data_IF_121758974010
#
_entry.id   IF_121758974010
#
_cell.length_a   1.000
_cell.length_b   1.000
_cell.length_c   1.000
_cell.angle_alpha   90.00
_cell.angle_beta   90.00
_cell.angle_gamma   90.00
#
_symmetry.space_group_name_H-M   'P 1'
#
loop_
_entity.id
_entity.type
_entity.pdbx_description
1 polymer ?
#
# COMPACT_ATOMS: atom_id res chain seq x y z
N UNK A 1 -8.81 -16.42 9.25
CA UNK A 1 -9.50 -16.13 8.17
C UNK A 1 -8.56 -15.05 7.57
N UNK A 2 -8.97 -14.57 6.37
CA UNK A 2 -8.16 -13.43 5.73
C UNK A 2 -9.02 -12.50 4.67
N UNK A 3 -9.06 -11.40 5.36
CA UNK A 3 -9.80 -10.30 4.46
C UNK A 3 -8.37 -9.51 3.56
N UNK A 4 -8.96 -9.21 1.91
CA UNK A 4 -8.36 -8.97 1.53
C UNK A 4 -8.90 -7.52 1.20
N UNK A 5 -8.08 -6.76 1.03
CA UNK A 5 -8.38 -5.06 1.12
C UNK A 5 -8.03 -4.46 -0.44
N UNK A 6 -8.37 -3.93 -1.03
CA UNK A 6 -8.09 -3.42 -2.40
C UNK A 6 -8.81 -2.27 -2.40
N UNK A 7 -8.18 -1.13 -2.74
CA UNK A 7 -8.74 -0.24 -3.53
C UNK A 7 -8.65 0.34 -4.96
N UNK A 8 -9.67 0.88 -5.25
CA UNK A 8 -9.63 1.03 -7.18
C UNK A 8 -10.71 2.14 -7.47
N UNK A 9 -9.80 2.80 -8.87
CA UNK A 9 -11.23 4.00 -9.54
C UNK A 9 -10.66 3.49 -11.28
N UNK A 10 -11.70 3.03 -11.56
CA UNK A 10 -11.85 3.03 -12.89
C UNK A 10 -10.36 2.22 -13.51
N UNK A 11 -10.73 0.98 -13.29
CA UNK A 11 -9.70 -0.08 -13.15
C UNK A 11 -10.03 -1.24 -13.70
N UNK A 12 -11.15 -1.14 -14.94
CA UNK A 12 -11.81 -2.64 -15.59
C UNK A 12 -10.55 -3.25 -16.50
N UNK A 13 -9.75 -2.42 -17.26
CA UNK A 13 -8.81 -3.04 -17.91
C UNK A 13 -7.77 -3.74 -17.22
N UNK A 14 -7.69 -3.34 -15.78
CA UNK A 14 -6.03 -3.77 -15.33
C UNK A 14 -6.32 -5.01 -14.06
N UNK A 15 -7.73 -4.50 -13.47
CA UNK A 15 -8.01 -4.90 -12.38
C UNK A 15 -8.56 -6.88 -12.87
N UNK A 16 -8.91 -6.97 -13.68
CA UNK A 16 -9.30 -8.48 -14.09
C UNK A 16 -8.25 -9.24 -14.08
N UNK A 17 -7.02 -9.20 -14.09
CA UNK A 17 -5.46 -9.86 -14.26
C UNK A 17 -5.34 -10.28 -12.93
N UNK A 18 -5.81 -8.96 -12.18
CA UNK A 18 -5.68 -8.87 -10.58
C UNK A 18 -6.38 -9.86 -9.85
N UNK A 19 -8.11 -9.80 -9.93
CA UNK A 19 -8.60 -10.57 -9.90
C UNK A 19 -9.02 -12.14 -10.20
N UNK A 20 -8.49 -12.56 -11.23
CA UNK A 20 -8.60 -13.86 -11.45
C UNK A 20 -7.25 -14.56 -10.53
N UNK A 21 -6.47 -13.67 -10.29
CA UNK A 21 -4.86 -14.25 -9.90
C UNK A 21 -5.23 -14.58 -8.04
N UNK A 22 -6.51 -13.59 -7.79
CA UNK A 22 -6.78 -14.14 -6.23
C UNK A 22 -7.82 -15.28 -6.45
N UNK A 23 -8.60 -15.03 -7.57
CA UNK A 23 -9.52 -16.40 -7.61
C UNK A 23 -8.92 -17.89 -7.80
N UNK A 24 -7.83 -17.59 -8.25
CA UNK A 24 -7.19 -18.69 -8.52
C UNK A 24 -6.09 -19.31 -7.15
N UNK A 25 -6.29 -18.57 -5.91
CA UNK A 25 -5.61 -18.62 -4.62
C UNK A 25 -6.25 -20.10 -3.92
N UNK A 26 -5.03 -21.17 -3.47
CA UNK A 26 -5.32 -22.24 -2.91
C UNK A 26 -5.96 -22.03 -1.88
N UNK A 27 -5.59 -21.48 -0.97
CA UNK A 27 -6.56 -20.44 0.49
C UNK A 27 -8.02 -20.30 -0.38
N UNK A 28 -8.87 -21.08 0.54
CA UNK A 28 -10.28 -20.63 0.35
C UNK A 28 -10.75 -19.58 0.86
N UNK A 29 -10.31 -19.73 2.50
CA UNK A 29 -10.95 -19.44 3.69
C UNK A 29 -10.60 -17.55 3.50
N UNK A 30 -10.72 -17.01 2.59
CA UNK A 30 -10.65 -14.94 2.38
C UNK A 30 -11.96 -14.29 1.83
N UNK A 31 -12.53 -13.16 2.12
CA UNK A 31 -13.21 -12.66 1.53
C UNK A 31 -12.25 -11.16 0.92
N UNK A 32 -13.31 -10.71 0.16
CA UNK A 32 -12.51 -9.34 -0.73
C UNK A 32 -13.53 -7.95 0.05
N UNK A 33 -12.75 -7.20 0.07
CA UNK A 33 -13.82 -5.70 0.47
C UNK A 33 -13.12 -4.72 -0.65
N UNK A 34 -13.41 -4.06 -1.28
CA UNK A 34 -13.62 -3.11 -2.43
C UNK A 34 -13.91 -1.98 -1.95
N UNK A 35 -13.00 -1.21 -1.90
CA UNK A 35 -13.08 0.40 -2.19
C UNK A 35 -13.34 0.90 -3.07
N UNK A 36 -14.08 0.99 -3.82
CA UNK A 36 -14.49 1.83 -5.13
C UNK A 36 -14.69 3.16 -4.91
N UNK A 37 -13.74 3.94 -5.26
CA UNK A 37 -13.80 5.64 -5.46
C UNK A 37 -14.74 6.47 -6.34
N UNK A 38 -15.82 5.69 -6.56
CA UNK A 38 -17.15 6.24 -7.66
C UNK A 38 -16.40 5.43 -8.99
N UNK A 39 -15.88 4.23 -9.97
CA UNK A 39 -15.71 4.18 -10.55
C UNK A 39 -17.06 4.35 -11.71
N UNK A 40 -16.66 4.65 -12.93
CA UNK A 40 -17.80 4.93 -14.20
C UNK A 40 -17.53 3.98 -15.22
N UNK A 41 -17.09 3.25 -14.95
CA UNK A 41 -16.61 2.08 -16.52
C UNK A 41 -17.52 1.29 -15.38
N UNK A 42 -16.99 -0.36 -16.31
CA UNK A 42 -17.21 -1.68 -15.73
C UNK A 42 -16.83 -2.55 -14.54
N UNK A 43 -15.86 -1.44 -13.71
CA UNK A 43 -14.52 -1.71 -12.34
C UNK A 43 -15.87 -2.47 -11.18
N UNK A 44 -16.99 -1.83 -11.38
CA UNK A 44 -17.76 -2.64 -9.90
C UNK A 44 -18.30 -3.65 -10.82
N UNK A 45 -18.96 -3.95 -11.70
CA UNK A 45 -19.33 -5.56 -12.00
C UNK A 45 -18.65 -6.31 -12.07
N UNK A 46 -17.46 -6.02 -12.94
CA UNK A 46 -16.30 -6.80 -12.94
C UNK A 46 -15.67 -7.67 -11.72
N UNK A 47 -15.55 -6.60 -10.35
CA UNK A 47 -15.61 -7.28 -9.21
C UNK A 47 -16.49 -8.37 -8.86
N UNK A 48 -18.05 -8.28 -9.22
CA UNK A 48 -19.02 -8.67 -8.43
C UNK A 48 -19.27 -10.05 -9.23
N UNK A 49 -19.15 -10.16 -10.51
CA UNK A 49 -18.90 -10.83 -11.42
C UNK A 49 -17.88 -12.03 -11.03
N UNK A 50 -16.92 -12.03 -10.78
CA UNK A 50 -16.14 -12.82 -10.36
C UNK A 50 -16.43 -13.39 -9.20
N UNK A 51 -16.18 -12.61 -8.21
CA UNK A 51 -17.17 -13.63 -7.08
C UNK A 51 -17.85 -12.75 -6.01
N UNK A 52 -18.98 -13.90 -5.79
CA UNK A 52 -20.51 -13.92 -5.35
C UNK A 52 -20.36 -13.18 -3.84
N UNK A 53 -19.26 -13.08 -3.04
CA UNK A 53 -19.17 -12.46 -1.41
C UNK A 53 -18.23 -11.47 -1.98
N UNK A 54 -18.13 -10.47 -2.73
CA UNK A 54 -17.42 -9.10 -2.80
C UNK A 54 -18.28 -8.26 -1.59
N UNK A 55 -17.37 -7.67 -0.89
CA UNK A 55 -18.07 -6.35 -0.53
C UNK A 55 -17.46 -5.03 -1.17
N UNK A 56 -18.52 -4.30 -1.87
CA UNK A 56 -17.95 -2.88 -2.68
C UNK A 56 -18.45 -2.33 -2.13
N UNK A 57 -17.73 -1.56 -1.28
CA UNK A 57 -17.73 0.25 -0.56
C UNK A 57 -17.99 1.89 -1.56
N UNK A 58 -18.54 2.03 -2.33
CA UNK A 58 -18.69 2.58 -3.36
C UNK A 58 -18.74 4.22 -2.36
N UNK A 59 -17.36 4.97 -3.50
CA UNK A 59 -16.66 6.60 -3.01
C UNK A 59 -17.98 7.32 -3.96
N UNK A 60 -16.97 8.75 -3.72
CA UNK A 60 -18.09 9.46 -4.40
C UNK A 60 -17.18 9.82 -5.92
N UNK A 61 -15.87 9.60 -5.91
CA UNK A 61 -14.98 10.11 -6.94
C UNK A 61 -13.30 11.14 -5.91
N UNK A 62 -13.91 11.37 -4.74
CA UNK A 62 -13.05 12.27 -4.14
C UNK A 62 -12.48 11.61 -2.67
N UNK A 63 -12.77 10.26 -2.35
CA UNK A 63 -11.96 9.94 -1.57
C UNK A 63 -9.97 9.43 -2.13
N UNK A 64 -9.81 9.25 -3.27
CA UNK A 64 -8.93 8.66 -3.68
C UNK A 64 -8.23 7.45 -2.88
N UNK A 65 -7.26 7.02 -3.12
CA UNK A 65 -6.54 5.60 -2.73
C UNK A 65 -6.72 5.44 -1.03
N UNK A 66 -5.99 6.51 -0.27
CA UNK A 66 -5.78 6.78 0.85
C UNK A 66 -7.35 6.66 1.66
N UNK A 67 -8.73 7.44 0.42
CA UNK A 67 -9.50 7.45 1.58
C UNK A 67 -10.66 6.32 1.35
N UNK A 68 -10.41 5.51 -0.35
CA UNK A 68 -10.94 4.27 -0.14
C UNK A 68 -10.30 3.30 0.46
N UNK A 69 -9.18 3.05 1.11
CA UNK A 69 -8.63 1.66 1.72
C UNK A 69 -8.91 2.15 3.14
N UNK A 70 -9.07 4.05 3.33
CA UNK A 70 -9.76 3.98 5.03
C UNK A 70 -10.90 3.63 5.00
N UNK A 71 -11.49 3.74 4.60
CA UNK A 71 -13.61 3.13 4.14
C UNK A 71 -13.16 1.80 4.19
N UNK A 72 -12.24 0.78 3.74
CA UNK A 72 -12.42 -0.57 3.87
C UNK A 72 -11.99 -1.21 4.91
N UNK A 73 -11.10 -0.14 5.74
CA UNK A 73 -10.31 -0.33 6.90
C UNK A 73 -11.45 -0.50 8.27
N UNK A 74 -12.00 0.93 8.15
CA UNK A 74 -13.41 1.37 9.10
C UNK A 74 -14.06 -0.10 8.67
N UNK A 75 -14.95 -0.26 7.48
CA UNK A 75 -15.48 -1.94 7.63
C UNK A 75 -15.13 -3.24 8.48
N UNK A 76 -13.87 -3.16 7.88
CA UNK A 76 -13.09 -4.48 8.92
C UNK A 76 -13.48 -3.96 10.00
N UNK A 77 -12.75 -3.08 10.92
CA UNK A 77 -13.30 -3.12 11.89
C UNK A 77 -14.57 -2.86 12.94
N UNK A 78 -15.79 -2.75 11.88
CA UNK A 78 -17.29 -2.79 12.09
C UNK A 78 -17.37 -4.13 12.49
N UNK A 79 -16.69 -5.12 11.76
CA UNK A 79 -16.89 -6.44 11.58
C UNK A 79 -16.24 -7.45 12.18
N UNK A 80 -15.34 -6.65 13.31
CA UNK A 80 -14.99 -7.46 14.56
C UNK A 80 -16.12 -7.78 15.61
N UNK A 81 -15.64 -9.27 15.73
CA UNK A 81 -16.73 -10.03 16.16
C UNK A 81 -17.89 -10.45 15.63
N UNK A 82 -17.86 -10.11 14.54
CA UNK A 82 -18.98 -10.56 13.53
C UNK A 82 -18.46 -11.01 12.11
N UNK A 83 -18.09 -12.25 12.87
CA UNK A 83 -17.70 -12.75 10.98
C UNK A 83 -15.88 -12.52 11.00
N UNK A 84 -15.07 -11.18 12.11
CA UNK A 84 -14.16 -10.92 12.13
C UNK A 84 -13.24 -11.39 13.48
N UNK A 85 -12.25 -11.35 13.36
CA UNK A 85 -11.35 -12.17 14.56
C UNK A 85 -9.87 -11.06 14.85
N UNK A 86 -10.07 -10.92 15.61
CA UNK A 86 -8.56 -10.15 16.10
C UNK A 86 -7.49 -10.66 15.54
N UNK A 87 -7.13 -12.03 16.36
CA UNK A 87 -6.07 -12.86 15.55
C UNK A 87 -6.17 -13.59 13.77
N UNK A 88 -7.28 -13.05 12.72
CA UNK A 88 -7.49 -13.52 11.56
C UNK A 88 -6.35 -12.25 10.50
N UNK A 89 -6.14 -12.37 9.75
CA UNK A 89 -5.68 -11.80 8.95
C UNK A 89 -5.74 -10.64 7.89
N UNK A 90 -5.58 -9.59 7.57
CA UNK A 90 -5.88 -8.55 6.49
C UNK A 90 -4.86 -8.79 5.68
N UNK A 91 -4.75 -8.71 4.38
CA UNK A 91 -4.37 -8.75 3.24
C UNK A 91 -4.37 -7.37 2.14
N UNK A 92 -3.57 -6.29 2.41
CA UNK A 92 -3.56 -5.24 1.33
C UNK A 92 -2.86 -5.63 -0.11
N UNK A 93 -3.66 -5.11 -0.73
CA UNK A 93 -3.09 -4.83 -2.62
C UNK A 93 -3.60 -3.90 -3.05
N UNK A 94 -2.76 -3.52 -4.26
CA UNK A 94 -3.52 -2.94 -5.32
C UNK A 94 -4.04 -3.57 -6.32
N UNK A 95 -4.36 -2.65 -7.13
CA UNK A 95 -5.25 -3.18 -8.46
C UNK A 95 -4.49 -3.83 -10.08
N UNK A 96 -3.25 -3.16 -9.76
CA UNK A 96 -2.06 -3.23 -10.51
C UNK A 96 -1.20 -4.81 -10.03
N UNK A 97 -1.43 -5.97 -9.42
CA UNK A 97 -0.81 -6.52 -8.91
C UNK A 97 -1.21 -7.76 -9.15
N UNK A 98 -0.68 -8.94 -9.40
CA UNK A 98 -0.45 -10.48 -9.69
C UNK A 98 0.14 -11.29 -8.96
N UNK A 99 -0.77 -12.54 -8.78
CA UNK A 99 0.21 -13.39 -7.27
C UNK A 99 -0.02 -14.71 -7.84
N UNK A 100 0.40 -15.41 -7.43
CA UNK A 100 1.20 -17.11 -7.62
C UNK A 100 -0.30 -17.81 -7.26
N UNK A 101 -0.81 -19.23 -7.59
CA UNK A 101 -1.68 -19.61 -6.82
C UNK A 101 -1.51 -19.99 -5.52
N UNK A 102 -0.77 -20.67 -4.64
CA UNK A 102 -0.50 -20.81 -3.39
C UNK A 102 0.25 -19.23 -2.71
N UNK A 103 -0.26 -17.86 -3.12
CA UNK A 103 0.67 -16.94 -2.43
C UNK A 103 -0.30 -16.08 -1.07
N UNK A 104 -1.12 -16.83 -0.90
CA UNK A 104 -1.68 -16.27 0.05
C UNK A 104 -1.40 -17.19 1.46
N UNK A 105 -1.09 -18.84 1.04
CA UNK A 105 -0.90 -19.57 2.21
C UNK A 105 0.78 -19.45 2.54
N UNK A 106 1.31 -18.82 1.79
CA UNK A 106 3.28 -18.76 1.78
C UNK A 106 3.25 -16.94 2.99
N UNK A 107 2.18 -16.44 2.24
CA UNK A 107 2.22 -15.24 3.20
C UNK A 107 1.58 -15.32 4.70
N UNK A 108 0.83 -16.26 4.79
CA UNK A 108 0.16 -16.88 5.89
C UNK A 108 1.33 -17.87 7.17
N UNK A 109 2.25 -18.54 6.12
CA UNK A 109 3.41 -19.21 6.94
C UNK A 109 4.33 -18.10 7.11
N UNK A 110 4.69 -17.12 6.05
CA UNK A 110 5.84 -16.32 7.18
C UNK A 110 5.35 -15.71 8.40
N UNK A 111 3.86 -14.87 7.91
CA UNK A 111 3.26 -13.87 9.08
C UNK A 111 3.39 -15.14 10.44
N UNK A 112 2.91 -16.38 10.51
CA UNK A 112 3.15 -17.43 11.47
C UNK A 112 4.24 -17.12 12.42
N UNK A 113 5.30 -16.97 11.53
CA UNK A 113 6.73 -17.22 12.06
C UNK A 113 7.45 -16.06 12.52
N UNK A 114 6.46 -14.59 12.32
CA UNK A 114 6.94 -13.38 12.81
C UNK A 114 5.65 -12.54 13.74
N UNK A 115 6.00 -12.15 15.23
CA UNK A 115 5.13 -11.96 15.81
C UNK A 115 5.23 -10.55 15.76
N UNK A 116 3.86 -9.93 15.78
CA UNK A 116 3.66 -7.91 15.85
C UNK A 116 4.71 -7.43 14.30
N UNK A 117 4.05 -8.62 13.64
CA UNK A 117 4.79 -7.89 12.15
C UNK A 117 4.07 -7.74 10.53
N UNK A 118 4.16 -6.81 9.79
CA UNK A 118 3.46 -6.72 8.83
C UNK A 118 5.10 -7.06 7.95
N UNK A 119 4.25 -8.63 6.96
CA UNK A 119 5.17 -9.06 6.01
C UNK A 119 4.51 -8.30 4.52
N UNK A 120 5.43 -8.22 4.09
CA UNK A 120 5.37 -7.55 2.80
C UNK A 120 6.11 -8.43 1.59
N UNK A 121 5.52 -8.68 0.91
CA UNK A 121 6.42 -9.72 -0.92
C UNK A 121 7.44 -9.05 -1.38
N UNK A 122 7.80 -9.62 -1.92
CA UNK A 122 8.86 -8.41 -3.31
C UNK A 122 8.31 -8.64 -4.35
N UNK A 123 8.23 -7.03 -4.85
CA UNK A 123 7.66 -7.29 -6.06
C UNK A 123 8.58 -6.81 -7.30
N UNK A 124 8.11 -7.40 -8.41
CA UNK A 124 8.90 -7.70 -9.71
C UNK A 124 7.85 -6.88 -10.73
N UNK A 125 8.51 -6.23 -11.60
CA UNK A 125 7.89 -5.74 -12.75
C UNK A 125 7.31 -6.90 -13.86
N UNK A 126 6.39 -6.72 -14.19
CA UNK A 126 6.05 -7.76 -15.39
C UNK A 126 6.49 -7.67 -16.80
N UNK A 127 6.99 -6.30 -17.01
CA UNK A 127 7.91 -6.09 -18.10
C UNK A 127 9.39 -6.27 -18.19
N UNK A 128 9.98 -5.85 -17.22
CA UNK A 128 11.62 -6.33 -16.91
C UNK A 128 11.94 -7.44 -16.77
N UNK A 129 11.20 -7.60 -15.14
CA UNK A 129 11.86 -8.95 -14.18
C UNK A 129 12.47 -8.07 -13.15
N UNK A 130 12.70 -7.25 -12.98
CA UNK A 130 13.36 -6.34 -11.87
C UNK A 130 12.53 -6.17 -10.68
N UNK A 131 12.94 -6.46 -9.48
CA UNK A 131 12.86 -5.75 -8.20
C UNK A 131 12.75 -4.60 -8.43
N UNK A 132 11.03 -4.38 -7.54
CA UNK A 132 11.30 -2.85 -7.56
C UNK A 132 10.71 -2.63 -6.14
N UNK A 133 9.56 -3.29 -5.15
CA UNK A 133 9.25 -3.30 -4.31
C UNK A 133 9.90 -4.26 -3.03
N UNK A 134 9.26 -4.15 -1.84
CA UNK A 134 9.35 -4.96 -0.68
C UNK A 134 9.63 -4.02 0.42
N UNK A 135 10.48 -3.88 1.58
CA UNK A 135 10.46 -3.30 2.44
C UNK A 135 11.92 -2.03 2.32
N UNK A 136 11.82 -1.17 2.84
CA UNK A 136 12.64 -0.14 2.74
C UNK A 136 13.20 0.50 3.90
N UNK A 137 14.49 1.00 3.55
CA UNK A 137 15.01 2.49 4.69
C UNK A 137 14.58 3.35 4.17
N UNK A 138 13.89 4.65 4.95
CA UNK A 138 13.85 6.13 4.57
C UNK A 138 15.04 6.90 5.39
N UNK A 139 15.84 6.89 4.05
CA UNK A 139 17.12 7.80 4.63
C UNK A 139 16.51 9.47 4.02
N UNK A 140 16.16 10.00 5.29
CA UNK A 140 15.76 11.79 4.98
C UNK A 140 15.07 11.57 3.49
N UNK A 141 15.79 12.12 2.08
CA UNK A 141 15.53 12.00 0.81
C UNK A 141 15.15 10.87 -0.03
N UNK A 142 16.01 9.69 0.61
CA UNK A 142 16.07 8.22 -0.30
C UNK A 142 15.33 7.79 0.47
N UNK A 143 14.41 6.52 -0.33
CA UNK A 143 13.92 5.65 -0.24
C UNK A 143 14.62 4.21 -0.54
N UNK A 144 15.40 3.54 -0.03
CA UNK A 144 16.47 2.40 -0.09
C UNK A 144 15.78 1.24 -0.41
N UNK A 145 15.56 0.47 -1.16
CA UNK A 145 15.11 -0.94 -1.23
C UNK A 145 16.00 -1.72 -0.42
N UNK A 146 15.61 -2.98 0.43
CA UNK A 146 16.05 -3.34 0.90
C UNK A 146 16.29 -4.76 0.88
N UNK A 147 17.29 -5.80 0.98
CA UNK A 147 17.41 -7.01 0.47
C UNK A 147 16.40 -7.92 1.27
N UNK A 148 15.65 -8.57 0.19
CA UNK A 148 14.97 -9.91 1.02
C UNK A 148 15.39 -10.41 2.21
N UNK A 149 14.09 -10.82 3.00
CA UNK A 149 14.47 -11.63 4.63
C UNK A 149 15.13 -10.89 5.74
N UNK A 150 14.64 -9.25 5.37
CA UNK A 150 15.02 -8.44 6.09
C UNK A 150 14.10 -7.38 6.81
N UNK A 151 14.52 -7.04 8.18
CA UNK A 151 13.40 -5.99 7.85
C UNK A 151 13.59 -4.54 7.56
N UNK A 152 12.79 -3.90 7.34
CA UNK A 152 12.93 -2.56 6.99
C UNK A 152 11.74 -1.44 8.04
N UNK A 153 11.92 0.04 7.62
CA UNK A 153 11.16 0.42 8.11
C UNK A 153 10.14 1.29 7.59
N UNK A 154 9.74 1.37 6.32
CA UNK A 154 8.58 1.27 5.84
C UNK A 154 8.41 0.38 4.21
N UNK A 155 7.47 -0.03 3.81
CA UNK A 155 6.84 -0.74 2.83
C UNK A 155 5.31 -0.31 1.90
N UNK A 156 5.36 -0.63 0.85
CA UNK A 156 4.06 -0.11 0.32
C UNK A 156 3.01 -1.61 0.81
N UNK A 157 1.96 -0.93 0.20
CA UNK A 157 0.45 -2.08 0.25
C UNK A 157 0.37 -2.69 -0.76
N UNK A 158 1.28 -2.92 -1.75
CA UNK A 158 0.74 -3.64 -2.93
C UNK A 158 0.59 -5.24 -2.37
N UNK A 159 1.21 -5.32 -1.45
CA UNK A 159 1.60 -6.87 -0.90
C UNK A 159 1.70 -6.57 0.74
N UNK A 160 0.84 -6.33 1.42
CA UNK A 160 0.76 -6.83 2.84
C UNK A 160 -0.17 -7.53 3.81
N UNK A 161 0.51 -8.21 4.21
CA UNK A 161 0.13 -9.10 5.61
C UNK A 161 0.16 -8.51 7.05
N UNK A 162 -0.57 -8.61 7.77
CA UNK A 162 -0.46 -8.34 8.99
C UNK A 162 -1.74 -8.87 9.65
N UNK A 163 -1.83 -9.26 11.32
CA UNK A 163 -3.04 -9.56 11.79
C UNK A 163 -3.63 -8.39 12.15
N UNK A 164 -5.17 -8.40 12.85
CA UNK A 164 -6.09 -7.81 12.60
C UNK A 164 -5.46 -6.98 14.29
N UNK A 165 -5.42 -7.26 15.15
CA UNK A 165 -4.87 -7.26 16.31
C UNK A 165 -3.80 -6.29 16.01
N UNK A 166 -2.92 -6.43 14.94
CA UNK A 166 -1.57 -5.16 15.05
C UNK A 166 -2.70 -4.17 13.77
N UNK A 167 -3.41 -4.37 12.82
CA UNK A 167 -3.68 -3.10 12.48
C UNK A 167 -4.73 -2.18 13.46
N UNK A 168 -5.35 -2.52 14.42
CA UNK A 168 -6.02 -2.41 15.72
C UNK A 168 -4.87 -1.49 16.14
N UNK A 169 -3.38 -1.85 16.83
CA UNK A 169 -2.28 -0.98 16.93
C UNK A 169 -2.27 -0.04 15.91
N UNK A 170 -1.85 0.08 14.63
CA UNK A 170 -1.55 0.97 14.30
C UNK A 170 -2.49 1.57 13.64
N UNK A 171 -3.76 1.25 13.57
CA UNK A 171 -4.59 2.27 12.97
C UNK A 171 -5.03 2.88 11.50
N UNK A 172 -5.69 3.62 11.19
CA UNK A 172 -6.22 3.38 9.65
C UNK A 172 -5.72 4.50 9.07
N UNK A 173 -5.48 4.52 7.89
CA UNK A 173 -5.63 5.46 7.11
C UNK A 173 -5.57 6.99 7.74
N UNK A 174 -4.79 8.15 7.10
CA UNK A 174 -4.91 8.96 7.06
C UNK A 174 -5.07 10.17 5.75
N UNK A 175 -6.25 10.14 5.27
CA UNK A 175 -6.53 10.46 3.88
C UNK A 175 -6.84 11.94 3.70
N UNK A 176 -6.99 12.81 4.99
CA UNK A 176 -7.10 14.27 4.43
C UNK A 176 -5.84 15.04 4.81
N UNK A 177 -5.03 13.62 5.37
CA UNK A 177 -3.16 14.38 5.35
C UNK A 177 -2.58 13.81 3.96
N UNK A 178 -2.73 12.62 3.94
CA UNK A 178 -2.21 11.76 2.68
C UNK A 178 -3.48 11.36 1.83
N UNK A 179 -4.39 11.77 0.72
CA UNK A 179 -4.76 11.44 0.10
C UNK A 179 -4.87 10.22 -0.96
N UNK A 180 -3.81 10.08 -1.22
CA UNK A 180 -3.26 9.24 -2.50
C UNK A 180 -1.44 8.69 -2.12
N UNK A 181 -0.65 9.31 -2.75
CA UNK A 181 1.20 8.87 -1.97
C UNK A 181 1.48 9.44 -0.81
N UNK A 182 2.11 8.04 -0.78
CA UNK A 182 3.10 8.22 0.58
C UNK A 182 2.52 8.06 1.83
N UNK A 183 0.42 7.68 1.79
CA UNK A 183 0.14 6.97 2.57
C UNK A 183 0.25 5.52 3.03
N UNK A 184 0.68 5.09 2.02
CA UNK A 184 1.59 3.78 2.43
C UNK A 184 2.30 3.61 3.46
N UNK A 185 3.66 4.44 2.92
CA UNK A 185 4.41 4.59 3.30
C UNK A 185 4.32 5.32 4.95
N UNK A 186 3.35 6.25 5.26
CA UNK A 186 2.90 6.78 6.75
C UNK A 186 2.26 5.80 7.60
N UNK A 187 1.10 5.32 7.03
CA UNK A 187 0.87 4.11 7.58
C UNK A 187 1.51 2.85 7.95
N UNK A 188 2.74 1.98 7.26
CA UNK A 188 3.71 1.02 7.59
C UNK A 188 5.08 1.41 8.34
N UNK A 189 5.11 3.11 8.36
CA UNK A 189 6.27 3.65 9.37
C UNK A 189 5.48 3.82 10.76
N UNK A 190 4.45 4.23 11.02
CA UNK A 190 3.70 4.67 12.09
C UNK A 190 3.60 3.39 12.73
N UNK A 191 3.29 2.05 11.46
CA UNK A 191 2.96 1.04 12.37
C UNK A 191 4.30 0.55 13.46
N UNK A 192 5.39 0.58 12.44
CA UNK A 192 6.33 0.32 12.50
C UNK A 192 7.12 1.25 14.13
N UNK A 193 7.06 2.03 14.05
CA UNK A 193 7.24 2.86 15.90
C UNK A 193 6.17 2.09 16.35
N UNK A 194 5.20 1.91 16.35
CA UNK A 194 4.35 0.91 17.51
C UNK A 194 4.89 0.13 17.99
N UNK A 195 5.68 -0.86 17.11
CA UNK A 195 6.41 -2.09 17.29
C UNK A 195 5.79 -3.41 16.54
N UNK A 196 5.21 -2.57 15.37
CA UNK A 196 4.57 -3.56 14.53
C UNK A 196 5.54 -3.81 13.52
N UNK A 197 6.88 -4.55 13.58
CA UNK A 197 7.57 -4.52 12.21
C UNK A 197 7.31 -4.85 11.19
N UNK A 198 8.15 -4.49 9.97
CA UNK A 198 7.91 -4.58 8.61
C UNK A 198 9.13 -5.77 8.01
N UNK A 199 8.87 -7.16 7.65
CA UNK A 199 9.55 -7.97 7.26
C UNK A 199 8.96 -8.31 5.99
N UNK A 200 10.59 -8.17 4.86
CA UNK A 200 10.02 -8.47 3.37
C UNK A 200 10.66 -10.03 3.00
N UNK A 201 9.91 -10.58 2.64
CA UNK A 201 10.14 -12.08 2.49
C UNK A 201 10.67 -12.48 1.19
N UNK A 202 11.36 -13.48 0.72
CA UNK A 202 11.66 -13.88 -0.56
C UNK A 202 11.05 -15.11 -0.90
N UNK A 203 10.22 -15.52 0.08
CA UNK A 203 8.83 -16.86 -0.23
C UNK A 203 7.79 -16.18 -0.86
N UNK A 204 7.42 -14.84 -0.38
CA UNK A 204 6.15 -14.25 -1.04
C UNK A 204 7.35 -13.14 -2.17
N UNK A 205 6.40 -13.48 -3.29
CA UNK A 205 6.30 -12.55 -4.71
C UNK A 205 5.79 -12.81 -5.27
N UNK A 206 5.24 -11.58 -5.84
CA UNK A 206 4.34 -11.08 -6.84
C UNK A 206 4.75 -9.99 -8.05
N UNK A 207 4.26 -10.33 -8.82
CA UNK A 207 4.51 -8.72 -10.30
C UNK A 207 3.20 -7.77 -10.39
N UNK A 208 3.99 -6.66 -10.80
CA UNK A 208 2.74 -5.66 -10.89
C UNK A 208 3.24 -4.72 -12.17
N UNK A 209 2.43 -4.45 -12.59
CA UNK A 209 2.26 -3.52 -13.76
C UNK A 209 2.33 -2.29 -13.36
N UNK A 210 3.95 -1.46 -13.57
CA UNK A 210 4.81 -0.03 -12.86
C UNK A 210 3.94 0.98 -14.54
N UNK A 211 3.17 0.87 -15.34
CA UNK A 211 3.40 1.57 -16.08
C UNK A 211 1.69 2.30 -15.94
N UNK A 212 0.95 1.98 -14.83
CA UNK A 212 0.09 2.29 -14.00
C UNK A 212 0.22 3.18 -13.36
N UNK A 213 1.41 3.30 -12.56
CA UNK A 213 1.74 4.28 -11.71
C UNK A 213 1.98 5.95 -11.46
N UNK A 214 1.58 6.17 -13.05
CA UNK A 214 1.72 7.69 -13.11
C UNK A 214 2.60 8.42 -12.71
N UNK A 215 4.41 8.02 -12.88
CA UNK A 215 5.20 8.45 -12.70
C UNK A 215 6.05 9.06 -13.83
N UNK A 216 5.35 10.20 -14.09
CA UNK A 216 6.28 10.92 -15.08
C UNK A 216 7.28 11.97 -14.62
N UNK A 217 7.73 12.10 -15.84
CA UNK A 217 9.52 13.08 -15.48
C UNK A 217 8.79 14.13 -14.48
N UNK A 218 9.34 14.55 -12.98
CA UNK A 218 9.30 15.75 -12.82
C UNK A 218 9.85 16.68 -13.59
N UNK A 219 10.58 16.84 -14.41
CA UNK A 219 11.12 18.47 -14.86
C UNK A 219 10.11 18.84 -16.21
N UNK A 220 8.90 17.49 -16.59
CA UNK A 220 7.59 17.42 -17.70
C UNK A 220 6.34 18.39 -17.24
N UNK A 221 6.71 18.13 -15.53
CA UNK A 221 4.97 18.66 -15.01
C UNK A 221 4.66 20.22 -15.09
N UNK A 222 3.52 20.94 -15.32
CA UNK A 222 3.00 22.16 -14.73
C UNK A 222 3.32 22.26 -13.47
N UNK A 223 3.08 23.28 -13.51
CA UNK A 223 2.51 23.77 -11.71
C UNK A 223 1.60 23.04 -10.94
N UNK A 224 0.40 23.03 -12.26
CA UNK A 224 -1.19 22.58 -11.44
C UNK A 224 -0.70 21.31 -11.75
N UNK A 225 -0.30 20.64 -12.45
CA UNK A 225 0.50 19.13 -12.02
C UNK A 225 0.94 18.46 -10.68
N UNK A 226 1.92 19.37 -10.73
CA UNK A 226 2.86 19.04 -9.83
C UNK A 226 2.17 19.57 -8.23
N UNK A 227 0.98 20.29 -7.53
CA UNK A 227 0.44 20.16 -6.77
C UNK A 227 -1.43 19.67 -6.35
N UNK A 228 -0.90 18.33 -7.83
CA UNK A 228 -2.36 17.71 -7.77
C UNK A 228 -2.16 16.36 -6.98
N UNK A 229 -3.51 16.15 -6.48
CA UNK A 229 -3.26 15.27 -5.38
C UNK A 229 -2.82 14.01 -6.13
N UNK A 230 -2.88 13.41 -7.48
CA UNK A 230 -2.26 12.19 -7.83
C UNK A 230 -0.69 12.42 -8.55
N UNK A 231 -0.26 13.71 -7.91
CA UNK A 231 1.45 13.85 -7.93
C UNK A 231 2.26 13.09 -7.03
N UNK A 232 3.01 12.64 -7.02
CA UNK A 232 4.06 11.75 -6.18
C UNK A 232 5.19 12.59 -5.60
N UNK A 233 5.05 14.33 -6.75
CA UNK A 233 6.77 14.64 -6.50
C UNK A 233 5.35 16.09 -5.62
N UNK A 234 4.25 15.99 -5.43
CA UNK A 234 3.27 17.24 -4.89
C UNK A 234 4.15 17.59 -3.44
N UNK A 235 4.94 18.86 -3.76
CA UNK A 235 5.54 19.24 -2.28
C UNK A 235 4.50 19.50 -0.91
N UNK A 236 3.21 19.60 -0.81
CA UNK A 236 2.72 19.75 0.22
C UNK A 236 2.77 18.40 0.65
N UNK A 237 2.11 17.44 0.09
CA UNK A 237 2.14 16.25 0.75
C UNK A 237 3.17 15.63 1.38
N UNK A 238 4.22 15.81 0.19
CA UNK A 238 5.81 15.36 1.04
C UNK A 238 6.32 15.79 2.33
N UNK A 239 5.80 17.45 2.45
CA UNK A 239 6.00 17.91 3.88
C UNK A 239 5.33 17.33 5.18
N UNK A 240 4.06 17.22 4.84
CA UNK A 240 3.06 16.66 5.28
C UNK A 240 3.52 15.28 6.11
N UNK A 241 3.73 14.22 4.98
CA UNK A 241 4.48 13.11 5.14
C UNK A 241 6.27 13.47 5.87
N UNK A 242 7.17 13.79 5.59
CA UNK A 242 7.92 13.98 6.64
C UNK A 242 7.27 14.97 7.75
N UNK A 243 6.61 15.63 7.96
CA UNK A 243 6.70 16.29 9.09
C UNK A 243 5.93 14.97 10.51
N UNK A 244 5.14 14.18 9.63
CA UNK A 244 4.41 13.19 10.61
C UNK A 244 5.62 11.38 10.73
N UNK A 245 6.58 11.67 10.11
CA UNK A 245 7.85 10.85 9.91
C UNK A 245 8.60 11.15 10.97
N UNK A 246 9.24 12.45 10.43
CA UNK A 246 10.43 12.78 11.22
C UNK A 246 10.47 13.58 12.61
N UNK A 247 10.98 12.95 13.82
CA UNK A 247 11.03 13.59 14.87
C UNK A 247 11.30 15.25 14.97
N UNK A 248 10.41 15.91 15.19
CA UNK A 248 10.38 17.35 15.22
C UNK A 248 11.89 18.48 15.37
N UNK A 249 13.00 17.91 16.48
CA UNK A 249 14.37 18.36 17.05
C UNK A 249 15.16 18.07 15.81
N UNK A 250 14.55 17.17 14.37
CA UNK A 250 15.48 16.71 13.45
C UNK A 250 15.13 17.52 12.05
N UNK A 251 14.16 18.88 12.41
CA UNK A 251 13.95 19.79 11.06
C UNK A 251 14.81 20.62 11.25
N UNK A 252 16.11 20.89 12.05
CA UNK A 252 16.68 21.81 11.74
C UNK A 252 17.56 21.29 10.57
N UNK A 253 18.83 20.25 10.90
CA UNK A 253 19.26 19.25 9.90
C UNK A 253 18.75 18.77 8.52
N UNK A 254 17.44 18.54 8.87
CA UNK A 254 16.55 18.88 6.97
C UNK A 254 16.74 20.22 6.51
N UNK A 255 16.21 21.06 6.99
CA UNK A 255 16.59 22.18 6.43
C UNK A 255 17.99 22.87 5.75
N UNK A 256 19.10 21.99 6.95
CA UNK A 256 20.38 22.91 6.66
C UNK A 256 21.09 21.71 5.54
N UNK A 257 20.22 20.05 5.43
CA UNK A 257 20.58 19.36 4.02
C UNK A 257 20.28 20.08 3.19
N UNK A 258 18.99 20.50 2.79
CA UNK A 258 18.27 20.75 1.61
C UNK A 258 19.13 22.02 0.79
N UNK A 259 19.27 22.84 1.96
CA UNK A 259 20.25 24.23 1.72
C UNK A 259 21.29 24.00 1.10
N UNK A 260 22.09 23.08 1.17
CA UNK A 260 23.43 22.16 1.10
C UNK A 260 23.25 21.22 -0.32
N UNK A 261 22.23 20.27 -0.87
CA UNK A 261 21.94 19.86 -1.85
C UNK A 261 21.83 21.19 -3.20
N UNK A 262 21.35 22.04 -2.96
CA UNK A 262 20.89 23.38 -3.75
C UNK A 262 22.59 23.58 -4.30
N UNK A 263 23.13 24.22 -2.91
CA UNK A 263 24.37 24.64 -3.16
C UNK A 263 25.84 24.09 -3.83
N UNK A 264 25.85 22.66 -3.29
CA UNK A 264 26.77 21.33 -3.86
C UNK A 264 26.39 21.34 -5.96
N UNK A 265 25.25 21.89 -6.37
CA UNK A 265 24.99 21.28 -8.22
C UNK A 265 25.55 22.66 -8.54
N UNK A 266 26.89 23.41 -8.49
CA UNK A 266 27.51 24.36 -9.37
C UNK A 266 29.08 23.74 -8.92
N UNK A 267 29.46 22.81 -9.96
CA UNK A 267 30.84 22.19 -10.31
C UNK A 267 30.27 21.36 -11.29
#
# INVERSE_FOLDING_TARGET
>A
MVTILLATLNGEDYLKAQLESIAAQTYENWQLVVGDDGSTDGTAEAVKNIFNNTIVLQGDGNLWWGGAMHKAYKWLLDHIGNGVNDDDVVFFTNDDSVYEKDYIERGLKVLAEHESTMVTGSGYSLHTGERFDGSFLSKYNDIILMEENNYGEIATTRSLFMRIKDLKRVGGFRPILLPHYLSDFEFTFRGNKRGVKIYCSSEVKYKSDRSTTGLKDRKSLSLKQLFSKKCPYNPVYKTIYYLLIIPIYQFPMLGWKLIKSKCGRKG
#
